data_IF_868367228454
#
_entry.id   IF_868367228454
#
_cell.length_a   1.000
_cell.length_b   1.000
_cell.length_c   1.000
_cell.angle_alpha   90.00
_cell.angle_beta   90.00
_cell.angle_gamma   90.00
#
_symmetry.space_group_name_H-M   'P 1'
#
loop_
_entity.id
_entity.type
_entity.pdbx_description
1 polymer ?
#
# COMPACT_ATOMS: atom_id res chain seq x y z
N UNK A 1 -20.92 4.16 -77.36
CA UNK A 1 -20.23 3.43 -75.67
C UNK A 1 -20.48 4.18 -74.01
N UNK A 2 -21.86 3.78 -74.06
CA UNK A 2 -22.14 4.21 -72.59
C UNK A 2 -22.12 2.97 -71.80
N UNK A 3 -21.19 3.15 -70.86
CA UNK A 3 -21.26 1.88 -69.72
C UNK A 3 -22.07 2.24 -68.54
N UNK A 4 -22.75 0.90 -68.47
CA UNK A 4 -23.68 1.15 -67.16
C UNK A 4 -23.33 0.85 -66.16
N UNK A 5 -22.99 2.11 -65.23
CA UNK A 5 -22.54 1.49 -63.77
C UNK A 5 -24.00 1.51 -63.12
N UNK A 6 -23.58 -0.27 -62.46
CA UNK A 6 -24.21 -1.06 -61.79
C UNK A 6 -24.46 -0.76 -60.48
N UNK A 7 -25.34 0.53 -60.31
CA UNK A 7 -25.95 0.94 -58.94
C UNK A 7 -25.98 -0.16 -57.97
N UNK A 8 -25.04 -1.32 -57.21
CA UNK A 8 -25.80 -1.90 -56.32
C UNK A 8 -26.63 -1.27 -55.16
N UNK A 9 -27.69 -1.57 -54.93
CA UNK A 9 -28.38 -1.26 -53.69
C UNK A 9 -27.88 -1.04 -52.77
N UNK A 10 -27.85 -0.30 -51.96
CA UNK A 10 -27.34 0.06 -50.58
C UNK A 10 -28.53 -0.60 -49.86
N UNK A 11 -28.50 -1.75 -49.47
CA UNK A 11 -29.63 -2.22 -48.19
C UNK A 11 -28.58 -1.75 -46.96
N UNK A 12 -29.85 -0.47 -46.87
CA UNK A 12 -29.89 -0.30 -45.55
C UNK A 12 -30.40 -1.20 -44.18
N UNK A 13 -29.83 -0.63 -43.04
CA UNK A 13 -30.43 -1.43 -41.87
C UNK A 13 -31.34 -1.62 -41.66
N UNK A 14 -32.31 -3.14 -41.37
CA UNK A 14 -34.00 -2.68 -40.99
C UNK A 14 -34.02 -2.53 -39.42
N UNK A 15 -34.99 -2.34 -39.35
CA UNK A 15 -35.90 -1.99 -37.64
C UNK A 15 -35.13 -2.63 -36.74
N UNK A 16 -35.68 -3.85 -36.88
CA UNK A 16 -34.94 -5.09 -36.39
C UNK A 16 -34.10 -5.46 -35.76
N UNK A 17 -32.65 -5.11 -37.06
CA UNK A 17 -31.19 -4.88 -37.01
C UNK A 17 -30.63 -3.95 -36.34
N UNK A 18 -30.91 -2.67 -36.75
CA UNK A 18 -30.78 -1.54 -35.66
C UNK A 18 -31.13 -1.44 -33.80
N UNK A 19 -32.51 -2.11 -33.89
CA UNK A 19 -32.91 -2.70 -32.20
C UNK A 19 -31.60 -4.05 -32.04
N UNK A 20 -31.28 -4.91 -32.62
CA UNK A 20 -30.55 -6.08 -32.00
C UNK A 20 -28.84 -5.52 -32.08
N UNK A 21 -28.58 -4.51 -32.72
CA UNK A 21 -27.19 -3.74 -32.60
C UNK A 21 -26.95 -2.72 -31.46
N UNK A 22 -28.26 -2.08 -31.17
CA UNK A 22 -28.60 -1.33 -30.15
C UNK A 22 -28.33 -2.10 -28.39
N UNK A 23 -29.09 -3.05 -28.58
CA UNK A 23 -29.18 -3.89 -27.16
C UNK A 23 -27.83 -5.00 -26.85
N UNK A 24 -27.24 -5.07 -28.49
CA UNK A 24 -25.44 -5.76 -28.38
C UNK A 24 -24.28 -4.79 -27.26
N UNK A 25 -24.58 -3.67 -28.31
CA UNK A 25 -23.86 -1.86 -27.58
C UNK A 25 -23.76 -1.82 -26.31
N UNK A 26 -25.57 -1.65 -26.25
CA UNK A 26 -25.47 -1.11 -24.70
C UNK A 26 -25.06 -2.25 -23.18
N UNK A 27 -25.36 -3.64 -24.03
CA UNK A 27 -24.90 -4.72 -23.13
C UNK A 27 -23.40 -4.63 -23.05
N UNK A 28 -22.82 -4.75 -24.06
CA UNK A 28 -20.69 -4.51 -23.90
C UNK A 28 -20.59 -3.85 -23.61
N UNK A 29 -21.44 -2.08 -23.25
CA UNK A 29 -21.15 -1.12 -22.68
C UNK A 29 -21.10 -0.87 -21.34
N UNK A 30 -22.03 -1.34 -21.10
CA UNK A 30 -22.34 -2.22 -19.80
C UNK A 30 -21.12 -3.00 -18.76
N UNK A 31 -21.24 -4.00 -19.42
CA UNK A 31 -19.75 -4.68 -19.32
C UNK A 31 -18.54 -4.01 -19.34
N UNK A 32 -18.11 -3.39 -19.98
CA UNK A 32 -16.82 -2.69 -20.44
C UNK A 32 -16.66 -1.13 -19.11
N UNK A 33 -18.03 -0.64 -18.84
CA UNK A 33 -17.86 0.40 -17.87
C UNK A 33 -17.95 -0.33 -16.48
N UNK A 34 -18.46 -1.63 -16.07
CA UNK A 34 -18.44 -2.34 -14.78
C UNK A 34 -16.89 -2.61 -14.25
N UNK A 35 -16.46 -3.38 -15.29
CA UNK A 35 -14.74 -4.19 -15.07
C UNK A 35 -13.84 -2.78 -15.45
N UNK A 36 -14.15 -1.94 -15.98
CA UNK A 36 -13.27 -0.66 -15.55
C UNK A 36 -12.77 0.02 -14.24
N UNK A 37 -14.08 -0.13 -13.18
CA UNK A 37 -14.11 0.47 -11.94
C UNK A 37 -13.27 -0.60 -10.90
N UNK A 38 -13.47 -1.96 -11.32
CA UNK A 38 -12.85 -2.89 -10.56
C UNK A 38 -11.04 -2.76 -10.74
N UNK A 39 -11.24 -3.04 -11.81
CA UNK A 39 -9.07 -2.09 -12.49
C UNK A 39 -9.06 -1.18 -11.58
N UNK A 40 -9.05 -0.39 -11.36
CA UNK A 40 -8.63 1.29 -11.14
C UNK A 40 -9.20 1.32 -9.49
N UNK A 41 -9.33 0.03 -8.79
CA UNK A 41 -9.53 0.14 -6.81
C UNK A 41 -8.09 -1.03 -7.06
N UNK A 42 -8.29 -1.87 -7.91
CA UNK A 42 -7.11 -2.75 -7.26
C UNK A 42 -5.43 -2.24 -7.55
N UNK A 43 -5.47 -1.48 -9.29
CA UNK A 43 -4.40 -0.15 -9.32
C UNK A 43 -3.64 0.15 -8.00
N UNK A 44 -5.23 1.22 -7.34
CA UNK A 44 -4.94 2.19 -6.60
C UNK A 44 -4.62 1.46 -5.32
N UNK A 45 -5.22 -0.11 -5.02
CA UNK A 45 -4.82 -0.60 -3.97
C UNK A 45 -2.92 -1.09 -3.93
N UNK A 46 -2.49 -1.71 -4.96
CA UNK A 46 -1.20 -2.03 -5.21
C UNK A 46 -0.17 -0.62 -5.34
N UNK A 47 -0.71 0.69 -6.04
CA UNK A 47 0.49 1.71 -5.88
C UNK A 47 0.21 1.63 -4.28
N UNK A 48 -0.92 2.04 -2.95
CA UNK A 48 -0.80 1.94 -1.76
C UNK A 48 0.31 1.58 -0.99
N UNK A 49 0.01 0.23 -1.59
CA UNK A 49 0.99 -1.19 -1.15
C UNK A 49 2.49 -0.73 -1.27
N UNK A 50 2.54 -0.59 -2.24
CA UNK A 50 3.75 0.05 -3.13
C UNK A 50 4.43 1.11 -2.18
N UNK A 51 4.01 1.98 -2.00
CA UNK A 51 4.28 3.89 -0.99
C UNK A 51 4.41 2.88 0.52
N UNK A 52 3.90 1.84 1.03
CA UNK A 52 4.28 1.61 2.49
C UNK A 52 5.34 0.60 2.48
N UNK A 53 5.68 0.23 1.31
CA UNK A 53 6.72 -0.88 1.70
C UNK A 53 7.93 0.16 1.36
N UNK A 54 7.41 1.09 -0.03
CA UNK A 54 8.81 2.12 0.02
C UNK A 54 9.14 2.76 0.90
N UNK A 55 8.26 3.12 2.12
CA UNK A 55 8.35 4.07 3.27
C UNK A 55 9.49 3.22 4.29
N UNK A 56 8.97 1.81 4.44
CA UNK A 56 9.74 1.00 5.30
C UNK A 56 11.06 0.44 4.88
N UNK A 57 11.34 0.09 3.17
CA UNK A 57 12.91 0.70 2.84
C UNK A 57 13.45 1.76 2.90
N UNK A 58 12.73 3.02 2.91
CA UNK A 58 13.80 4.32 3.45
C UNK A 58 14.03 4.09 4.48
N UNK A 59 13.02 3.92 5.38
CA UNK A 59 13.61 3.75 6.76
C UNK A 59 15.00 2.58 7.05
N UNK A 60 14.89 1.66 6.48
CA UNK A 60 15.89 0.94 6.27
C UNK A 60 17.25 1.52 5.84
N UNK A 61 17.19 1.79 4.70
CA UNK A 61 18.51 2.75 4.24
C UNK A 61 18.70 3.74 4.81
N UNK A 62 17.95 4.43 5.40
CA UNK A 62 18.25 5.95 6.60
C UNK A 62 18.97 4.80 7.63
N UNK A 63 18.65 4.03 8.28
CA UNK A 63 19.72 3.52 9.53
C UNK A 63 20.56 2.70 9.20
N UNK A 64 21.29 2.65 7.78
CA UNK A 64 22.08 2.16 7.15
C UNK A 64 23.39 3.04 6.92
N UNK A 65 22.46 4.50 6.55
CA UNK A 65 23.71 6.09 5.97
C UNK A 65 23.86 6.63 7.17
N UNK A 66 23.49 6.67 8.74
CA UNK A 66 22.99 7.29 10.20
C UNK A 66 24.48 6.78 10.46
N UNK A 67 25.30 5.49 10.12
CA UNK A 67 26.70 5.31 10.58
C UNK A 67 27.58 6.33 10.72
N UNK A 68 27.59 7.30 9.75
CA UNK A 68 28.64 8.20 9.54
C UNK A 68 28.16 9.85 10.34
N UNK A 69 27.25 9.73 10.64
CA UNK A 69 26.62 11.15 11.30
C UNK A 69 27.53 11.39 12.50
N UNK A 70 27.11 13.30 13.13
CA UNK A 70 27.76 13.33 14.69
C UNK A 70 26.97 12.83 15.85
N UNK A 71 25.47 13.44 15.36
CA UNK A 71 24.55 12.86 16.25
C UNK A 71 23.83 11.71 15.50
N UNK A 72 23.60 10.31 16.12
CA UNK A 72 23.01 9.21 15.38
C UNK A 72 22.14 8.95 16.33
N UNK A 73 20.55 9.20 16.11
CA UNK A 73 19.51 8.57 16.40
C UNK A 73 19.90 6.91 16.45
N UNK A 74 19.17 6.12 17.26
CA UNK A 74 19.04 4.94 18.05
C UNK A 74 18.50 4.21 16.58
N UNK A 75 17.70 4.66 15.88
CA UNK A 75 17.34 4.10 14.87
C UNK A 75 16.37 5.25 14.02
N UNK A 76 15.64 4.32 13.20
CA UNK A 76 14.59 4.67 11.98
C UNK A 76 13.53 3.44 11.70
N UNK A 77 12.48 4.17 11.69
CA UNK A 77 11.16 3.44 11.56
C UNK A 77 9.81 3.66 11.10
N UNK A 78 9.19 2.94 10.76
CA UNK A 78 7.99 3.14 10.57
C UNK A 78 6.63 2.63 11.10
N UNK A 79 6.21 4.13 11.71
CA UNK A 79 4.34 3.43 12.81
C UNK A 79 3.11 3.85 11.76
N UNK A 80 2.62 2.60 11.89
CA UNK A 80 1.12 2.50 11.41
C UNK A 80 0.29 2.81 11.99
N UNK A 81 -0.50 3.84 12.23
CA UNK A 81 -1.79 4.25 12.94
C UNK A 81 -3.11 3.96 11.89
N UNK A 82 -3.37 2.86 12.53
CA UNK A 82 -4.46 2.46 12.09
C UNK A 82 -6.29 3.12 12.15
N UNK A 83 -6.02 3.87 13.19
CA UNK A 83 -7.23 4.68 13.57
C UNK A 83 -7.24 6.07 13.07
N UNK A 84 -6.04 6.56 12.74
CA UNK A 84 -5.74 7.99 11.56
C UNK A 84 -5.74 7.81 10.12
N UNK A 85 -5.28 6.34 10.01
CA UNK A 85 -5.06 5.81 8.43
C UNK A 85 -3.64 6.53 7.67
N UNK A 86 -3.00 6.66 8.83
CA UNK A 86 -1.78 7.36 8.78
C UNK A 86 -0.33 6.52 8.72
N UNK A 87 0.34 6.52 7.71
CA UNK A 87 1.74 5.78 8.05
C UNK A 87 3.13 7.05 7.83
N UNK A 88 3.93 6.95 9.09
CA UNK A 88 4.51 7.81 9.82
C UNK A 88 5.92 6.94 9.78
N UNK A 89 7.06 7.96 8.91
CA UNK A 89 8.74 7.32 9.44
C UNK A 89 8.97 8.72 10.38
N UNK A 90 9.61 8.18 11.39
CA UNK A 90 10.35 8.41 12.39
C UNK A 90 11.53 8.02 12.81
N UNK A 91 12.28 9.25 13.22
CA UNK A 91 13.73 8.70 13.31
C UNK A 91 13.78 8.38 15.65
N UNK A 92 14.46 7.20 16.16
CA UNK A 92 13.83 6.77 17.34
C UNK A 92 15.19 7.39 18.20
N UNK A 93 15.27 7.87 19.35
CA UNK A 93 16.50 8.14 19.89
C UNK A 93 16.49 8.26 21.28
N UNK A 94 17.30 7.44 22.17
CA UNK A 94 17.24 6.71 23.16
C UNK A 94 18.88 6.96 24.23
N UNK A 95 18.75 7.36 24.98
CA UNK A 95 20.20 7.55 25.85
C UNK A 95 20.85 5.91 25.38
N UNK A 96 20.36 4.75 25.38
CA UNK A 96 20.77 3.42 25.22
C UNK A 96 20.27 2.33 24.38
N UNK A 97 20.77 2.90 23.49
CA UNK A 97 19.73 2.10 21.83
C UNK A 97 20.20 0.43 22.19
N UNK A 98 20.80 -0.53 23.25
CA UNK A 98 20.55 -1.69 23.34
C UNK A 98 19.33 -2.26 23.99
N UNK A 99 18.82 -0.80 25.10
CA UNK A 99 18.17 -1.37 25.46
C UNK A 99 16.63 -1.69 25.16
N UNK A 100 16.28 -1.05 23.66
CA UNK A 100 14.99 -0.95 22.76
C UNK A 100 14.09 -2.55 22.47
N UNK A 101 15.37 -3.23 22.51
CA UNK A 101 14.93 -4.38 22.32
C UNK A 101 14.10 -5.22 23.85
N UNK A 102 14.61 -4.76 25.05
CA UNK A 102 13.75 -4.99 25.75
C UNK A 102 12.50 -4.30 26.52
N UNK A 103 12.52 -3.15 26.16
CA UNK A 103 11.90 -2.13 26.76
C UNK A 103 10.61 -2.13 25.66
N UNK A 104 11.09 -2.14 24.24
CA UNK A 104 10.13 -1.74 23.21
C UNK A 104 9.89 -0.44 22.95
N UNK A 105 9.23 -0.49 21.81
CA UNK A 105 9.43 1.09 21.54
C UNK A 105 8.38 1.98 21.65
N UNK A 106 8.69 3.14 22.41
CA UNK A 106 7.70 4.22 23.26
C UNK A 106 7.98 5.35 22.28
N UNK A 107 6.31 5.58 22.02
CA UNK A 107 5.84 6.99 21.04
C UNK A 107 6.56 8.19 21.86
N UNK A 108 6.80 8.61 22.90
CA UNK A 108 7.60 9.34 23.53
C UNK A 108 9.19 9.74 22.80
N UNK A 109 9.80 8.94 22.22
CA UNK A 109 11.19 8.60 21.81
C UNK A 109 10.81 9.20 20.73
N UNK A 110 9.89 8.85 19.85
CA UNK A 110 9.49 9.12 18.31
C UNK A 110 9.84 10.40 17.71
N UNK A 111 10.21 10.87 16.55
CA UNK A 111 10.69 11.91 15.98
C UNK A 111 9.88 11.90 14.72
N UNK A 112 8.73 11.81 14.54
CA UNK A 112 8.27 12.35 12.96
C UNK A 112 9.16 13.16 12.38
N UNK A 113 9.40 12.47 10.93
CA UNK A 113 10.15 13.09 9.98
C UNK A 113 9.24 12.75 8.58
N UNK A 114 8.48 12.04 8.63
CA UNK A 114 7.44 12.20 7.21
C UNK A 114 6.35 11.45 7.27
N UNK A 115 4.81 12.17 7.59
CA UNK A 115 4.00 11.56 7.64
C UNK A 115 2.66 11.31 5.97
N UNK A 116 2.25 10.02 5.78
CA UNK A 116 1.42 10.13 5.20
C UNK A 116 0.08 9.19 5.00
N UNK A 117 -1.01 9.74 4.77
CA UNK A 117 -1.87 9.94 4.62
C UNK A 117 -2.54 8.66 3.43
N UNK A 118 -3.78 7.31 4.49
CA UNK A 118 -3.52 6.82 3.08
C UNK A 118 -4.48 7.03 2.10
N UNK A 119 -4.49 6.83 0.93
CA UNK A 119 -5.26 7.09 -0.21
C UNK A 119 -6.96 7.15 -0.26
N UNK A 120 -7.40 8.28 -0.19
CA UNK A 120 -8.79 8.25 -0.30
C UNK A 120 -9.85 7.10 -1.15
N UNK A 121 -10.80 6.49 -0.25
CA UNK A 121 -10.89 5.08 -1.15
C UNK A 121 -10.28 3.97 -0.32
N UNK A 122 -9.07 3.60 0.17
CA UNK A 122 -8.51 2.74 0.61
C UNK A 122 -8.53 3.07 2.68
N UNK A 123 -8.78 1.73 2.97
CA UNK A 123 -8.55 1.85 4.76
C UNK A 123 -7.45 0.60 5.27
N UNK A 124 -6.97 1.32 6.20
CA UNK A 124 -6.34 0.32 7.12
C UNK A 124 -7.14 -1.04 8.01
N UNK A 125 -6.87 -1.90 7.67
CA UNK A 125 -7.57 -2.65 8.37
C UNK A 125 -6.58 -3.64 9.61
N UNK A 126 -7.19 -3.25 10.60
CA UNK A 126 -6.36 -4.66 12.47
C UNK A 126 -6.95 -5.88 12.13
N UNK A 127 -5.98 -6.52 11.78
CA UNK A 127 -5.79 -8.16 12.13
C UNK A 127 -4.91 -8.28 12.85
N UNK A 128 -4.63 -9.96 13.53
CA UNK A 128 -3.82 -9.91 14.95
C UNK A 128 -1.98 -9.92 14.59
N UNK A 129 -1.72 -9.72 13.28
CA UNK A 129 -0.29 -9.51 13.51
C UNK A 129 -0.16 -8.21 12.71
N UNK A 130 -1.29 -7.38 12.98
CA UNK A 130 -0.88 -6.11 12.81
C UNK A 130 0.19 -5.10 13.03
N UNK A 131 0.77 -4.34 11.47
CA UNK A 131 2.10 -3.59 12.41
C UNK A 131 1.90 -2.72 12.64
N UNK A 132 2.41 -2.32 14.15
CA UNK A 132 2.44 -0.92 14.54
C UNK A 132 3.89 -0.50 14.18
N UNK A 133 4.71 -0.61 14.61
CA UNK A 133 5.87 -0.14 14.36
C UNK A 133 6.73 -1.19 13.88
N UNK A 134 7.47 -0.59 12.82
CA UNK A 134 9.51 -1.61 12.52
C UNK A 134 10.37 -0.62 12.72
N UNK A 135 11.11 -1.04 13.29
CA UNK A 135 12.44 0.01 13.51
C UNK A 135 13.14 -0.63 13.54
N UNK A 136 14.88 0.27 12.64
CA UNK A 136 15.36 -0.99 12.03
C UNK A 136 16.89 0.05 12.53
N UNK A 137 17.98 -0.63 13.24
CA UNK A 137 19.00 -0.25 14.28
C UNK A 137 19.82 -0.25 13.41
N UNK A 138 21.33 0.73 13.35
CA UNK A 138 22.24 0.74 12.88
C UNK A 138 23.76 0.20 13.48
N UNK A 139 24.61 -0.35 13.29
CA UNK A 139 25.06 -0.29 11.67
C UNK A 139 24.71 -1.16 10.65
N UNK A 140 24.87 -2.32 11.26
CA UNK A 140 24.00 -3.82 10.31
C UNK A 140 22.46 -3.37 11.06
N UNK A 141 21.37 -3.77 9.94
CA UNK A 141 20.15 -2.90 10.49
C UNK A 141 19.32 -3.99 11.16
N UNK A 142 19.39 -4.34 12.55
CA UNK A 142 18.63 -4.99 13.37
C UNK A 142 17.16 -4.65 13.12
N UNK A 143 16.22 -5.46 12.49
CA UNK A 143 14.83 -5.30 12.51
C UNK A 143 14.20 -5.09 13.51
N UNK A 144 13.47 -4.92 14.41
CA UNK A 144 12.64 -4.86 15.90
C UNK A 144 10.95 -4.64 14.73
N UNK A 145 10.40 -5.92 14.88
CA UNK A 145 8.70 -5.59 14.89
C UNK A 145 7.88 -5.81 15.98
N UNK A 146 7.27 -4.44 16.19
CA UNK A 146 6.11 -4.67 16.69
C UNK A 146 4.65 -4.63 16.26
N UNK A 147 4.12 -5.39 17.10
CA UNK A 147 2.41 -6.03 16.46
C UNK A 147 1.31 -5.21 17.41
N UNK A 148 1.91 -4.96 18.89
CA UNK A 148 0.88 -4.83 19.97
C UNK A 148 0.81 -3.38 20.28
N UNK A 149 -0.53 -3.29 20.60
CA UNK A 149 -0.09 -1.59 21.82
C UNK A 149 0.28 -1.02 22.41
N UNK A 150 1.55 -2.17 22.75
CA UNK A 150 2.12 -1.85 24.26
C UNK A 150 3.69 -1.53 23.46
N UNK A 151 3.90 -1.62 22.28
CA UNK A 151 5.11 -1.46 21.34
C UNK A 151 6.30 -2.09 21.62
N UNK A 152 5.86 -3.50 22.43
CA UNK A 152 6.86 -4.82 22.88
C UNK A 152 7.35 -5.37 21.42
N UNK A 153 8.09 -5.49 21.51
CA UNK A 153 8.41 -6.27 20.14
C UNK A 153 8.58 -7.99 20.50
N UNK A 154 8.09 -8.18 19.40
CA UNK A 154 7.75 -9.32 19.17
C UNK A 154 8.45 -10.47 18.23
N UNK A 155 8.18 -11.73 17.93
CA UNK A 155 9.35 -12.17 17.25
C UNK A 155 8.33 -12.69 15.55
N UNK A 156 7.17 -12.38 15.90
CA UNK A 156 6.34 -12.75 14.72
C UNK A 156 6.15 -11.54 13.58
N UNK A 157 6.14 -12.02 11.95
CA UNK A 157 6.23 -11.09 11.22
C UNK A 157 5.05 -9.65 11.05
N UNK A 158 5.28 -8.61 11.25
CA UNK A 158 3.97 -7.57 11.23
C UNK A 158 3.57 -7.47 9.35
N UNK A 159 2.07 -7.55 9.57
CA UNK A 159 1.52 -7.35 8.91
C UNK A 159 0.76 -5.82 8.42
N UNK A 160 0.73 -5.08 7.02
CA UNK A 160 0.11 -3.80 7.18
C UNK A 160 -1.24 -4.48 6.13
N UNK A 161 -2.42 -4.74 6.88
CA UNK A 161 -3.38 -5.08 5.66
C UNK A 161 -4.22 -3.82 5.24
N UNK A 162 -4.84 -3.34 4.07
CA UNK A 162 -5.02 -2.59 3.22
C UNK A 162 -6.29 -3.62 2.43
N UNK A 163 -7.61 -2.57 2.14
CA UNK A 163 -8.81 -3.15 2.00
C UNK A 163 -9.56 -1.56 0.88
N UNK A 164 -10.13 -1.86 0.23
CA UNK A 164 -11.25 -1.19 -0.29
C UNK A 164 -12.20 -1.13 1.06
N UNK A 165 -13.30 0.15 1.29
CA UNK A 165 -14.32 0.24 1.87
C UNK A 165 -15.23 -1.03 1.66
N UNK A 166 -15.79 -1.19 0.50
CA UNK A 166 -16.46 -2.84 0.60
C UNK A 166 -15.97 -4.06 1.02
N UNK A 167 -14.49 -4.47 0.98
CA UNK A 167 -14.26 -5.07 1.26
C UNK A 167 -13.48 -5.75 -0.25
N UNK A 168 -13.61 -5.17 -1.24
CA UNK A 168 -14.16 -6.08 -2.70
C UNK A 168 -12.17 -5.94 -3.05
N UNK A 169 -11.50 -5.61 -2.68
CA UNK A 169 -9.79 -6.09 -3.00
C UNK A 169 -9.09 -5.65 -1.45
N UNK A 170 -7.97 -6.32 -1.44
CA UNK A 170 -7.27 -6.39 -0.02
C UNK A 170 -6.02 -6.22 -0.80
N UNK A 171 -5.29 -5.80 -0.25
CA UNK A 171 -3.18 -6.41 0.08
C UNK A 171 -2.82 -6.60 1.60
N UNK A 172 -1.82 -7.10 1.43
CA UNK A 172 -1.13 -7.08 2.83
C UNK A 172 0.57 -7.09 2.29
N UNK A 173 1.23 -6.27 2.85
CA UNK A 173 2.38 -5.94 3.29
C UNK A 173 2.88 -6.62 4.56
N UNK A 174 3.63 -7.64 4.15
CA UNK A 174 4.31 -8.54 5.45
C UNK A 174 5.94 -7.95 5.92
N UNK A 175 6.04 -7.45 7.01
CA UNK A 175 7.43 -7.45 7.23
C UNK A 175 7.94 -8.29 8.21
N UNK A 176 9.10 -8.90 7.58
CA UNK A 176 10.16 -9.97 8.73
C UNK A 176 10.87 -9.70 9.55
N UNK A 177 11.00 -10.49 10.50
CA UNK A 177 12.15 -9.97 11.77
C UNK A 177 13.90 -9.61 10.81
N UNK A 178 13.71 -9.93 9.74
CA UNK A 178 15.05 -9.85 9.02
C UNK A 178 15.05 -8.50 8.10
N UNK A 179 14.42 -8.22 8.62
CA UNK A 179 13.97 -6.48 7.58
C UNK A 179 13.56 -6.32 6.13
N UNK A 180 12.81 -8.18 5.76
CA UNK A 180 12.17 -8.32 4.17
C UNK A 180 11.25 -7.52 4.08
N UNK A 181 11.08 -7.38 3.13
CA UNK A 181 9.47 -6.26 2.70
C UNK A 181 8.74 -7.55 1.70
N UNK A 182 7.77 -7.88 2.01
CA UNK A 182 6.95 -9.09 0.85
C UNK A 182 5.27 -8.31 0.72
N UNK A 183 4.88 -8.86 -0.65
CA UNK A 183 3.74 -8.74 -1.19
C UNK A 183 2.64 -9.89 -0.75
#
# INVERSE_FOLDING_TARGET
MEGMRNLGFRKGLTLLELLVTISLTTLLSSLVISYGHVGRQQVSLYVEASKVAQLILRAKALAVTTYNQPIVPCGYGVEVDYARGVYTLFSYDVPNCNVIALTGINSVNKTPLTSVSVQAGLMLQLGLDSLRDVLFLPPNPTTLVSTDSSGAIGSRPGKVYLQTPNASANATIVVTQTGEVSF
#
